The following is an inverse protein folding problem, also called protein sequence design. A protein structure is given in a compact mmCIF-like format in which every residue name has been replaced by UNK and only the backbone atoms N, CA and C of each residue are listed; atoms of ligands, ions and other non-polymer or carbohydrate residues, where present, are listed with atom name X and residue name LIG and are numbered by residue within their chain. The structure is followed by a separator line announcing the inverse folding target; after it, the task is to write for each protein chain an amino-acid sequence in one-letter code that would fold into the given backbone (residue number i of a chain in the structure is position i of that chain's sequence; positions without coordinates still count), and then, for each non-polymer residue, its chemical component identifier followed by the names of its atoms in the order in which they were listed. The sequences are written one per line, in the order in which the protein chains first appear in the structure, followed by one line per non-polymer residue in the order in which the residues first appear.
data_IF_933261654097
#
_entry.id   IF_933261654097
#
_cell.length_a   1.000
_cell.length_b   1.000
_cell.length_c   1.000
_cell.angle_alpha   90.00
_cell.angle_beta   90.00
_cell.angle_gamma   90.00
#
_symmetry.space_group_name_H-M   'P 1'
#
loop_
_entity.id
_entity.type
_entity.pdbx_description
1 polymer ?
#
# COMPACT_ATOMS: atom_id res chain seq x y z
N UNK A 1 29.36 -55.54 -9.31
CA UNK A 1 29.63 -54.68 -10.00
C UNK A 1 28.48 -54.09 -11.12
N UNK A 2 27.88 -55.35 -11.85
CA UNK A 2 27.13 -55.33 -12.95
C UNK A 2 25.89 -54.92 -12.28
N UNK A 3 25.29 -55.63 -11.27
CA UNK A 3 23.97 -55.37 -11.04
C UNK A 3 23.51 -53.78 -10.78
N UNK A 4 24.49 -53.04 -10.08
CA UNK A 4 24.42 -51.44 -10.08
C UNK A 4 24.41 -50.42 -11.36
N UNK A 5 25.02 -51.02 -12.63
CA UNK A 5 25.18 -50.56 -13.82
C UNK A 5 23.96 -50.34 -14.44
N UNK A 6 23.52 -51.92 -14.45
CA UNK A 6 21.85 -52.01 -14.50
C UNK A 6 20.93 -51.14 -13.90
N UNK A 7 21.11 -51.13 -13.19
CA UNK A 7 19.79 -50.30 -11.78
C UNK A 7 19.89 -48.84 -12.30
N UNK A 8 21.12 -48.51 -12.37
CA UNK A 8 21.41 -47.21 -13.42
C UNK A 8 20.85 -46.80 -14.94
N UNK A 9 21.63 -47.72 -15.15
CA UNK A 9 20.62 -47.25 -16.79
C UNK A 9 19.61 -47.49 -17.33
N UNK A 10 18.28 -48.58 -16.19
CA UNK A 10 16.97 -48.14 -15.65
C UNK A 10 16.55 -47.29 -15.44
N UNK A 11 17.10 -46.38 -14.33
CA UNK A 11 16.66 -45.04 -13.87
C UNK A 11 17.28 -43.90 -14.80
N UNK A 12 18.25 -43.73 -15.46
CA UNK A 12 18.53 -42.99 -16.70
C UNK A 12 17.47 -42.97 -17.93
N UNK A 13 16.88 -44.50 -18.24
CA UNK A 13 16.21 -44.57 -18.97
C UNK A 13 14.86 -44.00 -19.00
N UNK A 14 14.23 -44.34 -17.51
CA UNK A 14 13.31 -44.05 -16.83
C UNK A 14 12.91 -42.25 -16.84
N UNK A 15 14.25 -41.62 -16.55
CA UNK A 15 14.25 -39.80 -16.62
C UNK A 15 13.90 -39.69 -18.15
N UNK A 16 14.73 -40.68 -18.97
CA UNK A 16 14.66 -40.25 -20.55
C UNK A 16 13.11 -40.16 -21.12
N UNK A 17 12.69 -41.17 -20.62
CA UNK A 17 10.90 -41.61 -20.91
C UNK A 17 10.00 -40.42 -20.46
N UNK A 18 10.57 -39.96 -19.43
CA UNK A 18 9.84 -38.43 -18.87
C UNK A 18 10.42 -36.94 -19.22
N UNK A 19 11.38 -37.30 -20.33
CA UNK A 19 11.33 -36.19 -20.82
C UNK A 19 9.98 -35.74 -21.71
N UNK A 20 9.80 -34.39 -20.99
CA UNK A 20 9.09 -33.94 -22.40
C UNK A 20 9.34 -34.37 -23.43
N UNK A 21 8.07 -34.34 -24.58
CA UNK A 21 8.33 -34.51 -26.03
C UNK A 21 8.61 -32.91 -26.62
N UNK A 22 9.02 -33.23 -27.75
CA UNK A 22 9.14 -31.59 -28.56
C UNK A 22 7.87 -30.91 -28.20
N UNK A 23 6.68 -31.06 -28.52
CA UNK A 23 5.62 -30.70 -28.37
C UNK A 23 5.25 -30.28 -26.97
N UNK A 24 5.51 -30.76 -26.09
CA UNK A 24 5.52 -30.34 -24.37
C UNK A 24 6.69 -29.22 -24.24
N UNK A 25 7.59 -29.79 -24.72
CA UNK A 25 8.81 -28.40 -24.54
C UNK A 25 8.22 -26.91 -25.58
N UNK A 26 7.44 -26.94 -26.46
CA UNK A 26 6.88 -25.81 -26.68
C UNK A 26 5.65 -25.09 -26.04
N UNK A 27 5.28 -26.00 -25.52
CA UNK A 27 4.07 -25.53 -24.85
C UNK A 27 4.54 -24.59 -23.69
N UNK A 28 5.54 -25.18 -23.29
CA UNK A 28 6.12 -24.78 -21.68
C UNK A 28 7.02 -23.62 -22.13
N UNK A 29 7.37 -23.52 -23.28
CA UNK A 29 8.50 -22.34 -23.76
C UNK A 29 7.18 -21.27 -23.92
N UNK A 30 6.47 -21.48 -24.26
CA UNK A 30 5.22 -20.66 -24.80
C UNK A 30 4.92 -20.19 -23.39
N UNK A 31 4.26 -20.75 -22.36
CA UNK A 31 4.10 -20.47 -21.04
C UNK A 31 4.82 -19.82 -20.24
N UNK A 32 5.89 -20.27 -20.16
CA UNK A 32 7.45 -19.51 -20.05
C UNK A 32 7.59 -17.90 -19.92
N UNK A 33 7.87 -17.98 -21.90
CA UNK A 33 7.46 -16.47 -22.43
C UNK A 33 6.46 -15.67 -22.22
N UNK A 34 5.01 -16.54 -21.91
CA UNK A 34 4.07 -15.25 -21.21
C UNK A 34 4.03 -14.59 -20.34
N UNK A 35 4.43 -15.56 -19.03
CA UNK A 35 4.87 -15.05 -17.70
C UNK A 35 5.49 -14.43 -17.77
N UNK A 36 6.49 -14.37 -18.56
CA UNK A 36 7.66 -13.67 -18.19
C UNK A 36 7.76 -12.07 -18.57
N UNK A 37 6.81 -12.48 -20.01
CA UNK A 37 6.76 -10.70 -20.47
C UNK A 37 5.55 -10.08 -20.43
N UNK A 38 4.63 -10.80 -19.17
CA UNK A 38 3.69 -10.16 -18.48
C UNK A 38 4.64 -9.88 -17.01
N UNK A 39 5.02 -10.14 -16.40
CA UNK A 39 6.05 -10.12 -15.18
C UNK A 39 7.00 -8.69 -15.42
N UNK A 40 7.51 -8.25 -17.06
CA UNK A 40 8.25 -7.71 -17.42
C UNK A 40 7.54 -6.39 -17.73
N UNK A 41 5.92 -6.61 -18.42
CA UNK A 41 5.51 -5.78 -18.96
C UNK A 41 4.91 -5.27 -17.50
N UNK A 42 4.48 -5.95 -16.51
CA UNK A 42 3.94 -5.08 -15.21
C UNK A 42 4.84 -4.16 -14.37
N UNK A 43 6.52 -4.90 -14.65
CA UNK A 43 7.71 -3.65 -13.71
C UNK A 43 7.76 -2.78 -14.74
N UNK A 44 7.80 -2.77 -16.27
CA UNK A 44 7.86 -2.01 -16.93
C UNK A 44 6.97 -0.44 -16.84
N UNK A 45 6.09 -0.95 -16.70
CA UNK A 45 4.81 -0.22 -16.53
C UNK A 45 4.89 0.90 -15.30
N UNK A 46 5.12 -0.15 -14.19
CA UNK A 46 4.91 0.55 -12.55
C UNK A 46 6.67 1.57 -12.76
N UNK A 47 7.32 1.24 -13.42
CA UNK A 47 8.34 2.01 -13.56
C UNK A 47 8.43 3.34 -14.26
N UNK A 48 7.62 2.89 -15.14
CA UNK A 48 7.27 3.99 -16.18
C UNK A 48 6.34 5.22 -15.93
N UNK A 49 5.54 5.16 -15.29
CA UNK A 49 4.27 5.97 -14.92
C UNK A 49 4.65 6.13 -13.46
N UNK A 50 4.67 5.23 -12.51
CA UNK A 50 5.51 5.25 -11.05
C UNK A 50 6.71 6.16 -10.92
N UNK A 51 7.58 5.95 -11.37
CA UNK A 51 9.43 6.20 -11.21
C UNK A 51 9.17 7.31 -12.50
N UNK A 52 9.53 7.37 -13.52
CA UNK A 52 10.23 7.99 -14.73
C UNK A 52 9.39 9.40 -14.96
N UNK A 53 7.84 9.59 -15.49
CA UNK A 53 7.05 10.32 -15.53
C UNK A 53 6.45 11.65 -14.26
N UNK A 54 6.92 10.32 -13.12
CA UNK A 54 6.93 11.29 -11.64
C UNK A 54 8.20 11.69 -11.28
N UNK A 55 8.98 12.09 -11.92
CA UNK A 55 10.52 11.94 -11.45
C UNK A 55 10.85 11.58 -9.90
N UNK A 56 10.59 9.97 -9.78
CA UNK A 56 11.09 9.63 -8.43
C UNK A 56 11.64 7.93 -8.66
N UNK A 57 12.34 8.43 -7.24
CA UNK A 57 13.41 6.74 -7.45
C UNK A 57 11.83 5.51 -6.82
N UNK A 58 12.14 4.30 -7.17
CA UNK A 58 11.36 3.19 -6.36
C UNK A 58 11.36 3.56 -4.70
N UNK A 59 12.43 4.27 -4.14
CA UNK A 59 12.62 4.38 -2.65
C UNK A 59 11.51 5.23 -2.53
N UNK A 60 11.26 6.54 -3.20
CA UNK A 60 10.55 7.48 -2.73
C UNK A 60 9.31 7.31 -3.43
N UNK A 61 9.09 6.55 -4.33
CA UNK A 61 7.16 5.71 -4.14
C UNK A 61 7.25 5.21 -3.55
N UNK A 62 7.79 4.10 -2.74
CA UNK A 62 7.31 3.50 -1.67
C UNK A 62 7.15 4.51 -0.35
N UNK A 63 8.02 5.12 -0.03
CA UNK A 63 8.11 6.61 0.83
C UNK A 63 6.80 7.29 0.95
N UNK A 64 6.95 7.35 -0.69
CA UNK A 64 5.02 8.30 -0.92
C UNK A 64 3.68 7.83 -0.04
N UNK A 65 3.99 6.43 -0.39
CA UNK A 65 3.04 5.58 0.16
C UNK A 65 3.12 5.16 1.42
N UNK A 66 4.06 4.84 2.18
CA UNK A 66 4.25 4.86 3.64
C UNK A 66 3.77 6.54 3.66
N UNK A 67 3.83 7.21 3.54
CA UNK A 67 3.32 8.86 4.18
C UNK A 67 1.57 9.14 4.22
N UNK A 68 1.64 8.40 2.78
CA UNK A 68 0.18 8.92 2.77
C UNK A 68 -0.93 7.85 3.94
N UNK A 69 -0.16 6.61 3.61
CA UNK A 69 -0.72 5.26 4.93
C UNK A 69 -0.44 5.85 6.33
N UNK A 70 0.50 6.66 6.89
CA UNK A 70 0.55 7.26 8.01
C UNK A 70 -0.29 8.37 8.26
N UNK A 71 -0.41 9.36 7.58
CA UNK A 71 -1.37 10.11 7.38
C UNK A 71 -2.64 9.63 7.54
N UNK A 72 -2.87 8.88 6.59
CA UNK A 72 -4.51 7.93 6.86
C UNK A 72 -5.04 7.42 8.44
N UNK A 73 -4.03 6.42 8.74
CA UNK A 73 -4.12 6.14 9.73
C UNK A 73 -4.09 7.33 10.96
N UNK A 74 -3.00 8.11 11.45
CA UNK A 74 -3.36 9.59 12.02
C UNK A 74 -4.31 9.77 12.31
N UNK A 75 -5.14 10.99 11.09
CA UNK A 75 -6.38 11.11 10.59
C UNK A 75 -7.44 10.22 11.63
N UNK A 76 -7.60 8.70 10.81
CA UNK A 76 -8.27 8.19 11.57
C UNK A 76 -8.12 7.98 13.34
N UNK A 77 -7.09 7.78 14.05
CA UNK A 77 -7.08 7.95 15.05
C UNK A 77 -7.43 9.13 15.84
N UNK A 78 -7.26 10.48 15.39
CA UNK A 78 -7.72 11.61 15.40
C UNK A 78 -9.34 11.74 15.23
N UNK A 79 -9.56 11.25 14.32
CA UNK A 79 -11.21 11.45 14.36
C UNK A 79 -11.60 10.40 15.67
N UNK A 80 -11.25 9.28 15.94
CA UNK A 80 -12.09 8.44 17.03
C UNK A 80 -11.60 8.83 18.27
N UNK A 81 -10.14 9.62 18.32
CA UNK A 81 -10.14 10.11 19.74
C UNK A 81 -11.04 11.19 19.87
N UNK A 82 -11.70 12.19 18.83
CA UNK A 82 -11.93 13.35 19.00
C UNK A 82 -13.61 12.94 19.47
N UNK A 83 -14.26 12.21 18.39
CA UNK A 83 -15.71 11.08 18.95
C UNK A 83 -15.77 10.21 20.58
N UNK A 84 -14.57 9.90 21.48
CA UNK A 84 -14.18 9.65 22.29
C UNK A 84 -14.59 10.63 23.40
N UNK A 85 -13.72 11.98 23.36
CA UNK A 85 -14.05 13.06 24.03
C UNK A 85 -14.77 13.79 23.79
N UNK A 86 -15.37 13.76 22.84
CA UNK A 86 -17.19 14.68 22.73
C UNK A 86 -18.11 13.30 23.77
N UNK A 87 -17.84 12.29 23.85
CA UNK A 87 -18.66 11.30 24.37
C UNK A 87 -18.54 11.30 26.00
N UNK A 88 -17.42 11.59 25.94
CA UNK A 88 -16.66 11.54 27.68
C UNK A 88 -17.49 13.19 28.38
N UNK A 89 -17.62 14.23 27.50
CA UNK A 89 -18.21 15.52 27.86
C UNK A 89 -19.57 15.21 27.83
N UNK A 90 -20.32 14.88 27.45
CA UNK A 90 -21.74 14.53 27.47
C UNK A 90 -22.27 13.86 28.52
N UNK A 91 -21.27 12.57 28.68
CA UNK A 91 -21.40 11.50 29.85
C UNK A 91 -21.29 12.73 31.33
N UNK A 92 -20.25 13.96 30.95
CA UNK A 92 -19.75 13.96 32.43
C UNK A 92 -20.95 15.27 32.44
N UNK A 93 -21.48 15.90 31.60
CA UNK A 93 -22.76 16.73 31.89
C UNK A 93 -24.20 15.88 32.17
N UNK A 94 -24.05 14.88 31.85
CA UNK A 94 -25.24 14.25 32.33
C UNK A 94 -25.21 13.83 33.78
N UNK A 95 -23.76 13.48 34.33
CA UNK A 95 -23.85 13.00 35.14
C UNK A 95 -23.49 14.02 36.78
N UNK A 96 -23.15 15.41 36.09
CA UNK A 96 -23.17 16.52 36.91
C UNK A 96 -24.51 17.14 36.93
N UNK A 97 -25.69 16.58 35.66
CA UNK A 97 -26.64 17.15 35.88
C UNK A 97 -27.86 16.27 37.09
N UNK A 98 -27.16 15.08 37.11
CA UNK A 98 -28.16 13.97 37.69
C UNK A 98 -27.64 14.30 39.49
N UNK A 99 -26.62 14.59 39.63
CA UNK A 99 -25.83 15.34 40.71
C UNK A 99 -26.56 16.35 41.53
N UNK A 100 -26.67 17.55 40.24
CA UNK A 100 -27.30 18.36 40.50
C UNK A 100 -28.48 18.52 41.34
N UNK A 101 -29.30 17.53 40.21
CA UNK A 101 -31.00 17.49 39.84
C UNK A 101 -31.57 16.13 40.70
N UNK A 102 -31.52 15.39 41.57
CA UNK A 102 -32.07 14.26 41.80
C UNK A 102 -33.27 13.92 41.75
N UNK A 103 -33.87 15.57 42.37
CA UNK A 103 -35.42 14.96 42.26
C UNK A 103 -36.18 15.37 41.04
N UNK A 104 -35.62 16.05 39.47
CA UNK A 104 -36.33 16.18 38.49
C UNK A 104 -37.19 15.31 38.34
N UNK A 105 -38.26 15.61 37.26
CA UNK A 105 -39.30 14.98 36.90
C UNK A 105 -38.82 14.13 35.86
N UNK A 106 -37.69 14.52 35.08
CA UNK A 106 -36.86 13.89 34.12
C UNK A 106 -35.36 12.98 34.20
N UNK A 107 -35.52 13.09 35.40
CA UNK A 107 -34.33 11.96 36.13
C UNK A 107 -33.87 10.79 35.67
N UNK A 108 -35.24 10.02 35.69
CA UNK A 108 -35.24 8.60 35.34
C UNK A 108 -34.81 8.32 33.88
N UNK A 109 -34.97 9.31 32.80
CA UNK A 109 -35.10 9.95 31.17
C UNK A 109 -33.36 9.79 31.22
N UNK A 110 -32.78 10.40 32.14
CA UNK A 110 -31.63 11.26 32.13
C UNK A 110 -30.27 9.84 32.37
N UNK A 111 -31.03 9.11 33.03
CA UNK A 111 -30.28 7.86 33.86
C UNK A 111 -29.72 6.89 32.77
N UNK A 112 -31.06 6.60 32.03
CA UNK A 112 -31.31 5.79 30.73
C UNK A 112 -30.86 6.71 29.56
N UNK A 113 -30.66 7.52 29.28
CA UNK A 113 -29.70 8.55 28.96
C UNK A 113 -28.35 8.20 28.75
N UNK A 114 -27.55 7.97 30.16
CA UNK A 114 -26.87 8.23 30.71
C UNK A 114 -25.58 6.49 30.52
N UNK A 115 -26.27 5.83 30.60
CA UNK A 115 -26.38 4.44 30.39
C UNK A 115 -25.89 3.86 29.29
N UNK A 116 -26.82 4.59 28.22
CA UNK A 116 -26.62 4.24 27.03
C UNK A 116 -25.47 5.26 26.32
N UNK A 117 -25.12 6.15 26.28
CA UNK A 117 -23.86 6.50 26.15
C UNK A 117 -22.71 6.21 27.17
N UNK A 118 -22.41 5.38 28.09
CA UNK A 118 -21.70 5.07 28.69
C UNK A 118 -21.73 3.11 27.74
N UNK A 119 -22.50 3.07 27.35
CA UNK A 119 -22.01 1.55 26.37
C UNK A 119 -21.62 2.17 25.21
N UNK A 120 -22.00 3.37 24.20
CA UNK A 120 -21.54 3.67 23.24
C UNK A 120 -19.95 4.73 23.86
N UNK A 121 -19.83 4.84 24.61
CA UNK A 121 -18.32 5.24 25.06
C UNK A 121 -17.42 3.89 25.21
N UNK A 122 -17.82 2.82 25.81
CA UNK A 122 -17.07 1.46 25.48
C UNK A 122 -16.96 1.01 24.28
N UNK A 123 -17.81 1.12 23.62
CA UNK A 123 -18.00 0.57 22.31
C UNK A 123 -16.63 1.02 21.58
N UNK A 124 -16.68 3.02 21.27
CA UNK A 124 -15.75 3.45 20.88
C UNK A 124 -14.49 3.34 21.00
N UNK A 125 -14.07 3.07 22.58
CA UNK A 125 -13.03 2.84 22.87
C UNK A 125 -12.58 1.57 22.45
N UNK A 126 -13.07 0.56 22.40
CA UNK A 126 -13.13 -0.47 21.80
C UNK A 126 -12.33 -0.76 20.16
N UNK A 127 -13.07 0.25 20.00
CA UNK A 127 -12.82 0.36 18.26
C UNK A 127 -11.36 0.81 17.61
N UNK A 128 -11.15 1.61 18.82
CA UNK A 128 -10.11 2.95 18.86
C UNK A 128 -8.84 1.95 19.04
N UNK A 129 -8.69 1.18 19.96
CA UNK A 129 -8.02 0.01 20.62
C UNK A 129 -7.63 -1.19 19.56
N UNK A 130 -8.17 -1.30 18.48
CA UNK A 130 -8.46 -2.14 17.78
C UNK A 130 -7.59 -1.71 16.52
N UNK A 131 -8.07 -0.72 16.46
CA UNK A 131 -7.22 0.60 15.58
C UNK A 131 -5.54 0.78 16.01
N UNK A 132 -5.48 0.68 17.15
CA UNK A 132 -3.73 1.00 17.82
C UNK A 132 -3.22 -0.62 17.37
N UNK A 133 -3.99 -1.35 17.68
CA UNK A 133 -3.06 -2.85 17.10
C UNK A 133 -2.89 -3.17 15.85
N UNK A 134 -3.94 -2.64 14.87
CA UNK A 134 -3.59 -2.35 13.40
C UNK A 134 -2.61 -1.52 13.53
N UNK A 135 -0.90 -2.10 12.44
CA UNK A 135 -0.21 -1.36 11.76
C UNK A 135 -0.90 -0.46 10.26
N UNK A 136 -0.10 0.82 10.49
CA UNK A 136 -0.88 1.48 9.35
C UNK A 136 -0.68 1.00 7.84
N UNK A 137 0.95 -0.30 7.49
CA UNK A 137 0.96 -0.74 6.75
C UNK A 137 -0.44 -1.10 5.69
N UNK A 138 -1.34 -1.42 6.99
CA UNK A 138 -2.29 -2.56 5.95
C UNK A 138 -3.25 -1.25 6.17
N UNK A 139 -3.36 -0.23 6.00
CA UNK A 139 -4.04 1.43 5.26
C UNK A 139 -3.71 0.97 3.83
N UNK A 140 -5.12 1.64 3.29
CA UNK A 140 -5.30 2.17 2.30
C UNK A 140 -4.11 3.10 1.17
N UNK A 141 -3.20 2.87 0.26
CA UNK A 141 -2.11 3.45 -0.10
C UNK A 141 -2.71 4.92 -1.08
N UNK A 142 -4.02 5.07 -1.44
CA UNK A 142 -4.70 5.64 -2.27
C UNK A 142 -4.76 7.23 -1.95
N UNK A 143 -4.45 7.98 -2.96
CA UNK A 143 -4.35 9.44 -2.94
C UNK A 143 -5.12 10.18 -2.91
N UNK A 144 -6.50 9.60 -2.77
CA UNK A 144 -7.93 10.14 -3.02
C UNK A 144 -8.14 10.95 -1.81
N UNK A 145 -8.11 11.92 -1.06
CA UNK A 145 -8.60 13.17 0.08
C UNK A 145 -7.10 13.18 0.58
N UNK A 146 -5.90 13.14 0.27
CA UNK A 146 -5.00 13.58 0.41
C UNK A 146 -4.36 14.65 0.54
N UNK A 147 -3.76 15.57 1.87
CA UNK A 147 -3.36 17.12 1.73
C UNK A 147 -2.36 16.64 0.25
N UNK A 148 -2.35 17.74 -0.60
CA UNK A 148 -0.95 18.30 -1.34
C UNK A 148 0.13 18.39 -0.78
N UNK A 149 0.09 18.71 0.34
CA UNK A 149 1.57 18.98 1.05
C UNK A 149 2.17 17.26 1.32
N UNK A 150 1.39 16.06 1.44
CA UNK A 150 1.35 15.40 1.70
C UNK A 150 2.04 14.67 0.45
N UNK A 151 1.32 14.93 -0.94
CA UNK A 151 1.60 14.08 -2.11
C UNK A 151 3.00 14.65 -3.27
N UNK A 152 3.18 16.06 -2.63
CA UNK A 152 4.28 16.85 -3.50
C UNK A 152 5.52 16.21 -3.45
N UNK A 153 5.80 16.23 -5.12
CA UNK A 153 7.03 15.42 -5.28
C UNK A 153 8.07 16.72 -5.77
N UNK A 154 8.79 17.30 -5.28
CA UNK A 154 9.86 18.72 -5.95
C UNK A 154 10.79 18.06 -6.55
N UNK A 155 10.50 17.20 -7.00
CA UNK A 155 11.21 16.79 -8.10
C UNK A 155 10.85 17.06 -9.63
N UNK A 156 9.32 16.40 -9.31
CA UNK A 156 8.54 16.47 -10.58
C UNK A 156 8.32 17.58 -11.28
N UNK A 157 9.23 17.76 -12.18
CA UNK A 157 8.95 19.18 -13.29
C UNK A 157 8.30 18.87 -14.29
N UNK A 158 7.31 17.73 -14.24
CA UNK A 158 6.44 17.60 -15.43
C UNK A 158 7.08 16.89 -16.18
N UNK A 159 5.97 15.44 -17.12
CA UNK A 159 5.82 14.18 -17.48
C UNK A 159 7.61 14.31 -18.88
N UNK A 160 6.94 15.49 -19.41
CA UNK A 160 8.25 15.87 -20.43
C UNK A 160 9.65 15.88 -20.09
N UNK A 161 9.90 16.88 -19.11
CA UNK A 161 10.75 17.35 -18.64
C UNK A 161 11.08 16.41 -18.06
N UNK A 162 10.75 15.35 -16.84
CA UNK A 162 11.25 14.11 -16.21
C UNK A 162 11.69 12.97 -17.39
N UNK A 163 11.06 12.93 -18.43
CA UNK A 163 11.43 11.78 -19.27
C UNK A 163 12.95 12.22 -20.22
N UNK A 164 13.05 13.33 -20.62
CA UNK A 164 14.31 14.34 -20.75
C UNK A 164 15.61 13.73 -20.00
N UNK A 165 15.42 14.13 -18.83
CA UNK A 165 16.11 14.08 -17.30
C UNK A 165 16.90 12.71 -17.58
N UNK A 166 16.26 11.76 -18.02
CA UNK A 166 16.67 9.90 -17.90
C UNK A 166 17.47 9.78 -19.58
N UNK A 167 16.64 9.91 -20.42
CA UNK A 167 16.86 9.55 -21.89
C UNK A 167 17.29 10.94 -22.46
N UNK A 168 17.66 12.07 -22.01
CA UNK A 168 17.76 13.42 -22.89
C UNK A 168 17.00 13.94 -23.82
N UNK A 169 17.60 14.87 -24.15
CA UNK A 169 16.16 15.84 -25.20
C UNK A 169 16.52 15.05 -26.68
N UNK A 170 17.38 13.82 -26.89
CA UNK A 170 17.93 13.57 -28.26
C UNK A 170 17.25 12.06 -28.73
N UNK A 171 16.04 12.14 -29.73
CA UNK A 171 15.62 11.16 -29.59
C UNK A 171 16.27 9.62 -30.54
N UNK A 172 17.09 10.06 -31.26
CA UNK A 172 18.13 9.16 -31.88
C UNK A 172 18.77 8.01 -31.03
N UNK A 173 18.58 8.68 -29.74
CA UNK A 173 19.46 8.12 -28.63
C UNK A 173 18.36 7.02 -27.59
N UNK A 174 17.28 7.21 -27.49
CA UNK A 174 16.22 7.09 -26.54
C UNK A 174 16.28 5.35 -26.42
N UNK A 175 16.55 4.41 -27.26
CA UNK A 175 16.54 3.46 -27.51
C UNK A 175 17.67 2.78 -27.75
N UNK A 176 18.86 3.61 -27.70
CA UNK A 176 20.14 3.35 -28.06
C UNK A 176 20.88 2.71 -26.18
N UNK A 177 21.32 1.90 -26.00
CA UNK A 177 21.86 1.92 -24.33
C UNK A 177 23.27 2.49 -24.18
N UNK A 178 23.51 3.59 -24.48
CA UNK A 178 24.23 4.86 -24.48
C UNK A 178 23.85 6.04 -23.17
N UNK A 179 24.90 6.51 -22.51
CA UNK A 179 24.33 7.54 -21.48
C UNK A 179 24.26 8.66 -22.03
N UNK A 180 22.61 9.20 -21.55
CA UNK A 180 22.29 10.57 -22.64
C UNK A 180 21.67 11.37 -21.78
N UNK A 181 21.69 11.22 -20.21
CA UNK A 181 20.99 11.68 -19.56
C UNK A 181 21.26 12.91 -19.62
N UNK A 182 20.77 14.21 -19.04
CA UNK A 182 21.31 15.18 -18.63
C UNK A 182 22.06 15.92 -17.94
N UNK A 183 23.58 15.95 -17.92
CA UNK A 183 24.41 16.18 -16.74
C UNK A 183 23.94 17.65 -15.79
N UNK A 184 24.98 18.06 -14.72
CA UNK A 184 24.19 18.80 -13.77
C UNK A 184 24.57 20.52 -14.41
N UNK A 185 24.63 20.85 -15.94
CA UNK A 185 24.86 21.99 -15.88
C UNK A 185 23.67 22.87 -16.34
N UNK A 186 22.43 22.48 -16.09
CA UNK A 186 20.74 22.90 -15.94
C UNK A 186 19.78 22.19 -14.50
N UNK A 187 20.70 22.86 -13.71
CA UNK A 187 19.65 22.15 -12.67
C UNK A 187 20.02 23.60 -11.79
#
# INVERSE_FOLDING_TARGET
MIKYKIKLLGLIYEIFLRLPTYKQLWIIHIFFSFIFGFSVSCMFLSHFHGNLLKNSTTLEFFDKHRRIQRYRYNFRRDTYKRKINKIKNEIKELEEFIVKFPSASNINKKRKELEKKKKELQSKINSYDELGKLSYKFVSPSTKNIPKSILHNPYNIGKLKNFYQVFGRSPKRWFIPVPSRLRKEYA
#
